data_IF_105133573450
#
_entry.id   IF_105133573450
#
_cell.length_a   1.000
_cell.length_b   1.000
_cell.length_c   1.000
_cell.angle_alpha   90.00
_cell.angle_beta   90.00
_cell.angle_gamma   90.00
#
_symmetry.space_group_name_H-M   'P 1'
#
loop_
_entity.id
_entity.type
_entity.pdbx_description
1 polymer ?
#
# COMPACT_ATOMS: atom_id res chain seq x y z
N UNK A 1 -6.97 22.65 -37.21
CA UNK A 1 -6.98 22.70 -35.14
C UNK A 1 -7.42 21.65 -34.70
N UNK A 2 -6.01 20.88 -34.48
CA UNK A 2 -6.05 19.51 -33.64
C UNK A 2 -7.33 19.90 -32.50
N UNK A 3 -8.39 19.20 -32.73
CA UNK A 3 -9.19 19.54 -31.47
C UNK A 3 -9.03 19.01 -29.93
N UNK A 4 -8.97 19.56 -28.92
CA UNK A 4 -8.59 19.70 -27.62
C UNK A 4 -9.26 17.77 -27.10
N UNK A 5 -10.05 17.31 -28.00
CA UNK A 5 -10.97 15.82 -27.43
C UNK A 5 -9.72 15.31 -28.32
N UNK A 6 -8.97 14.81 -29.21
CA UNK A 6 -8.18 14.67 -30.06
C UNK A 6 -6.79 14.55 -29.27
N UNK A 7 -6.18 15.69 -28.62
CA UNK A 7 -5.41 15.72 -27.67
C UNK A 7 -5.08 14.92 -26.45
N UNK A 8 -6.38 15.18 -25.55
CA UNK A 8 -6.92 13.97 -25.00
C UNK A 8 -6.87 12.84 -24.44
N UNK A 9 -7.12 12.18 -26.30
CA UNK A 9 -7.42 10.73 -26.75
C UNK A 9 -6.20 10.11 -26.62
N UNK A 10 -5.01 11.14 -27.29
CA UNK A 10 -3.75 10.60 -27.72
C UNK A 10 -2.98 10.34 -26.49
N UNK A 11 -3.24 11.49 -25.42
CA UNK A 11 -2.33 11.68 -24.27
C UNK A 11 -3.25 10.17 -23.64
N UNK A 12 -4.32 10.35 -23.15
CA UNK A 12 -4.64 8.53 -22.76
C UNK A 12 -4.35 6.98 -23.41
N UNK A 13 -4.37 7.15 -24.56
CA UNK A 13 -3.37 6.33 -25.31
C UNK A 13 -2.14 6.03 -25.34
N UNK A 14 -1.41 6.91 -25.26
CA UNK A 14 0.24 7.07 -24.53
C UNK A 14 0.63 7.08 -23.48
N UNK A 15 -0.11 7.48 -22.56
CA UNK A 15 -0.05 7.21 -20.96
C UNK A 15 -0.49 5.50 -20.45
N UNK A 16 -2.04 4.87 -21.21
CA UNK A 16 -2.12 3.79 -21.24
C UNK A 16 -0.79 2.77 -21.84
N UNK A 17 -0.72 3.20 -23.19
CA UNK A 17 0.43 2.42 -24.14
C UNK A 17 2.09 2.26 -22.89
N UNK A 18 2.25 3.42 -21.91
CA UNK A 18 3.56 3.41 -21.69
C UNK A 18 3.07 2.55 -19.99
N UNK A 19 2.00 2.61 -19.48
CA UNK A 19 1.66 1.32 -18.16
C UNK A 19 1.65 -0.07 -18.86
N UNK A 20 0.91 -0.20 -19.63
CA UNK A 20 1.11 -1.61 -20.59
C UNK A 20 2.68 -2.09 -20.89
N UNK A 21 3.57 -1.38 -21.34
CA UNK A 21 4.69 -1.25 -21.69
C UNK A 21 5.73 -1.42 -20.41
N UNK A 22 5.78 -0.73 -19.26
CA UNK A 22 5.83 -1.19 -17.85
C UNK A 22 5.63 -2.03 -16.92
N UNK A 23 4.24 -2.36 -17.39
CA UNK A 23 3.48 -3.71 -16.56
C UNK A 23 4.38 -5.14 -17.66
N UNK A 24 4.54 -4.91 -18.63
CA UNK A 24 5.34 -6.07 -19.44
C UNK A 24 6.90 -6.25 -18.79
N UNK A 25 7.03 -5.16 -18.85
CA UNK A 25 8.69 -4.84 -18.68
C UNK A 25 8.95 -5.69 -17.34
N UNK A 26 7.81 -5.54 -16.43
CA UNK A 26 8.61 -5.98 -14.91
C UNK A 26 7.81 -7.04 -14.60
N UNK A 27 7.15 -7.73 -15.85
CA UNK A 27 6.41 -8.89 -15.22
C UNK A 27 7.49 -9.64 -16.10
N UNK A 28 8.34 -9.34 -16.71
CA UNK A 28 9.55 -10.16 -17.50
C UNK A 28 10.53 -10.17 -16.81
N UNK A 29 10.81 -8.91 -15.75
CA UNK A 29 12.45 -9.12 -14.73
C UNK A 29 11.67 -9.85 -13.79
N UNK A 30 10.46 -10.22 -13.70
CA UNK A 30 9.80 -10.92 -12.24
C UNK A 30 9.99 -12.56 -12.57
N UNK A 31 10.13 -12.84 -14.24
CA UNK A 31 9.88 -14.13 -14.70
C UNK A 31 11.45 -14.79 -14.97
N UNK A 32 12.25 -13.55 -15.02
CA UNK A 32 13.99 -14.03 -14.94
C UNK A 32 14.18 -14.47 -13.69
N UNK A 33 14.02 -13.05 -12.82
CA UNK A 33 14.48 -13.62 -11.55
C UNK A 33 14.05 -15.13 -11.01
N UNK A 34 12.77 -16.00 -11.24
CA UNK A 34 11.92 -16.57 -11.22
C UNK A 34 12.97 -17.80 -11.06
N UNK A 35 13.47 -17.97 -12.60
CA UNK A 35 14.18 -18.76 -13.42
C UNK A 35 15.37 -18.94 -12.63
N UNK A 36 16.28 -17.74 -12.65
CA UNK A 36 17.81 -17.60 -12.05
C UNK A 36 17.74 -17.87 -10.42
N UNK A 37 16.47 -17.82 -9.91
CA UNK A 37 16.63 -18.09 -7.91
C UNK A 37 15.67 -19.55 -8.32
N UNK A 38 15.29 -20.18 -9.12
CA UNK A 38 14.64 -21.36 -8.66
C UNK A 38 13.29 -21.28 -7.91
N UNK A 39 12.57 -20.11 -7.48
CA UNK A 39 11.44 -19.72 -6.63
C UNK A 39 9.68 -19.23 -7.57
N UNK A 40 8.88 -19.94 -6.92
CA UNK A 40 7.58 -19.51 -7.08
C UNK A 40 7.30 -18.06 -6.67
N UNK A 41 6.51 -17.32 -7.91
CA UNK A 41 6.17 -16.38 -7.55
C UNK A 41 4.68 -16.81 -6.10
N UNK A 42 4.36 -15.43 -5.65
CA UNK A 42 3.24 -14.95 -5.01
C UNK A 42 1.82 -15.41 -5.01
N UNK A 43 1.33 -16.17 -4.74
CA UNK A 43 -0.25 -16.39 -5.38
C UNK A 43 -0.57 -15.11 -6.00
N UNK A 44 -1.17 -15.31 -6.76
CA UNK A 44 -2.05 -13.89 -7.59
C UNK A 44 -3.56 -14.00 -7.03
N UNK A 45 -4.21 -13.21 -6.72
CA UNK A 45 -5.69 -13.52 -5.90
C UNK A 45 -6.25 -12.73 -7.27
N UNK A 46 -5.65 -11.90 -7.61
CA UNK A 46 -6.44 -11.12 -8.63
C UNK A 46 -7.19 -11.87 -9.59
N UNK A 47 -8.27 -11.61 -10.19
CA UNK A 47 -8.44 -12.60 -11.73
C UNK A 47 -7.77 -11.92 -12.87
N UNK A 48 -8.40 -12.44 -13.85
CA UNK A 48 -7.37 -12.24 -14.70
C UNK A 48 -8.54 -12.05 -16.06
N UNK A 49 -7.75 -10.63 -16.55
CA UNK A 49 -8.61 -9.93 -17.93
C UNK A 49 -9.87 -8.78 -17.10
N UNK A 50 -10.88 -8.59 -18.20
CA UNK A 50 -12.15 -7.24 -17.86
C UNK A 50 -12.61 -8.34 -16.33
N UNK A 51 -12.61 -9.20 -16.02
CA UNK A 51 -13.04 -10.10 -14.61
C UNK A 51 -12.50 -9.06 -13.82
N UNK A 52 -11.20 -8.86 -13.77
CA UNK A 52 -10.44 -8.22 -12.94
C UNK A 52 -10.86 -6.80 -12.22
N UNK A 53 -11.31 -5.90 -13.36
CA UNK A 53 -11.98 -4.42 -13.18
C UNK A 53 -13.00 -4.36 -13.00
N UNK A 54 -14.03 -5.49 -12.96
CA UNK A 54 -15.44 -5.89 -12.69
C UNK A 54 -15.08 -5.85 -10.81
N UNK A 55 -14.61 -6.81 -10.87
CA UNK A 55 -13.99 -7.11 -9.06
C UNK A 55 -13.26 -6.40 -8.17
N UNK A 56 -12.38 -4.92 -8.81
CA UNK A 56 -11.77 -3.91 -8.36
C UNK A 56 -13.00 -3.20 -8.23
N UNK A 57 -13.82 -2.93 -9.14
CA UNK A 57 -15.24 -1.99 -9.12
C UNK A 57 -16.33 -2.28 -7.54
N UNK A 58 -16.31 -3.51 -7.86
CA UNK A 58 -17.07 -4.37 -6.75
C UNK A 58 -16.32 -4.09 -5.14
N UNK A 59 -14.97 -4.17 -5.19
CA UNK A 59 -14.39 -3.85 -3.90
C UNK A 59 -14.25 -2.65 -3.64
N UNK A 60 -14.38 -1.29 -4.36
CA UNK A 60 -14.62 0.05 -3.97
C UNK A 60 -16.01 0.03 -3.79
N UNK A 61 -16.68 -0.09 -4.30
CA UNK A 61 -18.45 -0.29 -3.75
C UNK A 61 -18.65 -0.46 -2.14
N UNK A 62 -17.81 -2.19 -2.10
CA UNK A 62 -17.79 -2.35 -0.51
C UNK A 62 -17.06 -1.40 0.25
N UNK A 63 -15.99 -0.79 0.09
CA UNK A 63 -15.29 -0.27 0.73
C UNK A 63 -16.15 0.85 1.13
N UNK A 64 -16.65 1.59 0.27
CA UNK A 64 -17.43 2.55 0.71
C UNK A 64 -18.87 2.88 1.51
N UNK A 65 -19.15 1.10 1.25
CA UNK A 65 -20.29 0.35 1.93
C UNK A 65 -20.33 0.44 3.75
N UNK A 66 -19.19 -0.02 4.04
CA UNK A 66 -18.16 -0.43 5.01
C UNK A 66 -19.24 0.03 6.14
N UNK A 67 -19.19 1.34 6.38
CA UNK A 67 -20.09 2.34 7.60
C UNK A 67 -21.41 1.56 7.25
N UNK A 68 -22.19 1.44 6.12
CA UNK A 68 -23.80 0.98 6.41
C UNK A 68 -23.68 -0.53 6.14
N UNK A 69 -22.85 -1.49 5.81
CA UNK A 69 -23.19 -2.95 6.42
C UNK A 69 -22.45 -3.11 7.69
N UNK A 70 -21.59 -2.99 8.19
CA UNK A 70 -21.34 -2.71 9.78
C UNK A 70 -20.06 -4.20 9.48
N UNK A 71 -19.67 -4.39 8.13
CA UNK A 71 -18.77 -5.44 7.70
C UNK A 71 -17.13 -5.18 8.62
N UNK A 72 -16.19 -5.58 9.16
CA UNK A 72 -14.94 -5.71 10.52
C UNK A 72 -14.15 -5.75 8.68
N UNK A 73 -13.66 -4.58 9.07
CA UNK A 73 -12.41 -4.89 7.70
C UNK A 73 -11.45 -5.22 7.48
N UNK A 74 -10.94 -6.38 8.83
CA UNK A 74 -10.28 -6.96 9.15
C UNK A 74 -10.26 -8.33 8.41
N UNK A 75 -11.45 -8.89 9.03
CA UNK A 75 -11.86 -10.27 9.39
C UNK A 75 -12.94 -10.29 7.82
N UNK A 76 -13.56 -9.59 7.21
CA UNK A 76 -14.05 -9.57 6.10
C UNK A 76 -13.88 -9.04 4.89
N UNK A 77 -12.78 -8.49 4.62
CA UNK A 77 -11.75 -7.93 3.44
C UNK A 77 -10.54 -8.13 3.61
N UNK A 78 -9.83 -8.01 4.53
CA UNK A 78 -8.02 -8.08 4.12
C UNK A 78 -8.49 -10.03 4.51
N UNK A 79 -8.92 -10.57 5.75
CA UNK A 79 -8.38 -11.90 5.90
C UNK A 79 -8.91 -13.12 4.87
N UNK A 80 -9.89 -12.73 4.03
CA UNK A 80 -10.33 -13.77 3.05
C UNK A 80 -9.10 -14.07 1.82
N UNK A 81 -8.07 -12.98 1.81
CA UNK A 81 -7.65 -12.89 0.71
C UNK A 81 -6.15 -13.74 0.92
N UNK A 82 -6.09 -13.92 2.37
CA UNK A 82 -4.88 -14.89 2.90
C UNK A 82 -5.20 -16.24 3.04
N UNK A 83 -6.76 -16.71 2.63
CA UNK A 83 -7.13 -18.06 2.61
C UNK A 83 -5.85 -18.84 1.79
N UNK A 84 -5.39 -19.47 2.05
CA UNK A 84 -4.58 -20.21 1.08
C UNK A 84 -3.20 -19.72 0.98
N UNK A 85 -2.69 -19.22 1.10
CA UNK A 85 -0.96 -18.25 1.28
C UNK A 85 -1.20 -17.42 1.76
N UNK A 86 0.01 -17.48 2.57
CA UNK A 86 0.81 -15.89 3.72
C UNK A 86 1.10 -15.19 2.74
N UNK A 87 1.86 -15.44 1.46
CA UNK A 87 2.26 -14.02 0.96
C UNK A 87 1.21 -14.38 -0.64
N UNK A 88 0.51 -12.92 -0.96
CA UNK A 88 -0.37 -13.12 -2.19
C UNK A 88 -0.02 -11.99 -2.80
N UNK A 89 -0.56 -12.16 -4.14
CA UNK A 89 -0.20 -10.94 -5.09
C UNK A 89 -1.25 -10.32 -5.61
N UNK A 90 -1.90 -8.94 -5.52
CA UNK A 90 -3.12 -9.00 -6.46
C UNK A 90 -2.73 -7.26 -6.94
N UNK A 91 -3.18 -7.59 -8.30
CA UNK A 91 -3.23 -6.13 -9.30
C UNK A 91 -4.70 -5.35 -8.73
N UNK A 92 -4.29 -4.22 -8.38
CA UNK A 92 -4.78 -2.82 -8.19
C UNK A 92 -5.06 -2.84 -9.32
N UNK A 93 -7.07 -1.62 -9.18
CA UNK A 93 -7.35 -1.38 -10.43
C UNK A 93 -6.53 -0.19 -11.56
N UNK A 94 -5.66 0.40 -10.55
CA UNK A 94 -4.65 1.24 -11.75
C UNK A 94 -3.71 0.14 -12.50
N UNK A 95 -3.60 -0.65 -12.22
CA UNK A 95 -2.67 -1.78 -12.76
C UNK A 95 -1.70 -2.11 -12.24
N UNK A 96 -1.31 -1.39 -11.15
CA UNK A 96 -0.27 -1.73 -9.78
C UNK A 96 -0.35 -3.16 -9.42
N UNK A 97 0.92 -3.46 -8.90
CA UNK A 97 0.38 -4.80 -8.34
C UNK A 97 1.23 -4.25 -6.77
N UNK A 98 0.16 -4.99 -5.68
CA UNK A 98 0.30 -4.85 -4.55
C UNK A 98 1.01 -6.28 -4.17
N UNK A 99 1.69 -6.43 -3.16
CA UNK A 99 2.05 -7.88 -3.02
C UNK A 99 1.94 -7.51 -1.35
N UNK A 100 0.94 -8.72 -0.45
CA UNK A 100 1.01 -8.89 0.91
C UNK A 100 1.41 -10.33 1.31
N UNK A 101 2.14 -10.01 2.77
CA UNK A 101 2.75 -11.26 3.42
C UNK A 101 2.32 -10.76 4.69
N UNK A 102 2.24 -12.26 5.13
CA UNK A 102 1.93 -12.48 6.91
C UNK A 102 2.98 -13.39 7.52
N UNK A 103 4.11 -13.58 6.40
CA UNK A 103 5.26 -14.51 6.77
C UNK A 103 6.30 -13.48 7.71
N UNK A 104 6.08 -14.50 9.07
CA UNK A 104 7.94 -13.58 10.17
C UNK A 104 8.43 -12.98 9.41
N UNK A 105 9.19 -14.00 8.63
CA UNK A 105 10.43 -13.52 8.22
C UNK A 105 10.71 -12.40 6.74
N UNK A 106 9.50 -12.46 6.23
CA UNK A 106 9.26 -11.01 5.08
C UNK A 106 9.06 -9.66 6.16
N UNK A 107 7.98 -9.94 7.52
CA UNK A 107 7.75 -8.62 8.06
C UNK A 107 9.34 -8.48 8.48
N UNK A 108 9.72 -9.47 9.31
CA UNK A 108 11.44 -9.11 10.00
C UNK A 108 12.05 -8.34 9.20
N UNK A 109 12.37 -8.86 8.08
CA UNK A 109 13.20 -8.38 6.68
C UNK A 109 12.77 -6.52 6.32
N UNK A 110 11.33 -6.40 6.13
CA UNK A 110 10.90 -5.02 5.60
C UNK A 110 10.66 -4.21 7.01
N UNK A 111 10.66 -4.95 8.59
CA UNK A 111 11.05 -3.74 9.86
C UNK A 111 12.05 -4.00 10.38
N UNK A 112 12.72 -4.56 9.97
CA UNK A 112 14.17 -4.59 10.79
C UNK A 112 15.44 -4.72 10.17
N UNK A 113 15.69 -5.94 9.54
CA UNK A 113 16.84 -5.90 8.49
C UNK A 113 17.05 -5.43 7.61
N UNK A 114 16.27 -5.13 7.05
CA UNK A 114 16.34 -4.30 5.56
C UNK A 114 15.64 -3.01 5.19
N UNK A 115 15.23 -2.57 6.98
CA UNK A 115 14.17 -1.18 6.93
C UNK A 115 14.83 -0.34 5.92
N UNK A 116 16.34 0.01 5.36
CA UNK A 116 16.74 1.03 4.67
C UNK A 116 16.15 0.90 3.11
N UNK A 117 15.54 -0.26 2.44
CA UNK A 117 15.29 -0.54 1.42
C UNK A 117 13.77 -0.47 1.09
N UNK A 118 13.08 -0.23 1.77
CA UNK A 118 11.76 0.23 1.61
C UNK A 118 10.99 1.83 2.54
N UNK A 119 10.17 2.17 1.87
CA UNK A 119 9.86 3.21 2.35
C UNK A 119 8.28 3.37 2.08
N UNK A 120 7.88 4.29 3.06
CA UNK A 120 5.92 4.13 3.99
C UNK A 120 5.34 4.80 2.15
N UNK A 121 5.68 5.41 1.35
CA UNK A 121 5.27 5.65 -0.24
C UNK A 121 4.40 6.18 -0.23
N UNK A 122 4.03 7.09 -1.18
CA UNK A 122 3.78 8.40 -1.48
C UNK A 122 2.24 8.21 -1.28
N UNK A 123 1.10 7.13 -1.45
CA UNK A 123 0.04 6.97 -1.03
C UNK A 123 -0.40 7.57 0.85
N UNK A 124 0.47 6.88 1.15
CA UNK A 124 0.60 7.33 2.43
C UNK A 124 1.16 8.70 3.37
N UNK A 125 2.17 9.46 2.44
CA UNK A 125 2.92 10.77 2.49
C UNK A 125 1.65 11.58 2.43
N UNK A 126 0.86 11.71 1.11
CA UNK A 126 -0.27 12.62 0.47
C UNK A 126 -1.44 12.36 0.81
N UNK A 127 -1.56 11.41 2.05
CA UNK A 127 -2.73 11.38 2.80
C UNK A 127 -2.51 12.10 4.08
N UNK A 128 -1.23 12.06 4.96
CA UNK A 128 -0.72 12.70 6.19
C UNK A 128 -0.34 13.66 6.04
N UNK A 129 0.86 14.21 5.16
CA UNK A 129 1.31 15.53 5.02
C UNK A 129 0.19 16.59 4.48
N UNK A 130 -0.62 16.90 4.31
CA UNK A 130 -1.38 18.02 4.51
C UNK A 130 -2.05 18.39 6.18
N UNK A 131 -2.33 17.45 6.85
CA UNK A 131 -2.12 17.32 8.36
C UNK A 131 -1.19 17.82 9.25
N UNK A 132 -0.07 16.81 8.78
CA UNK A 132 1.12 17.11 10.04
C UNK A 132 2.25 17.20 9.62
N UNK A 133 2.65 17.87 7.74
CA UNK A 133 3.75 18.33 7.22
C UNK A 133 4.93 16.93 6.93
N UNK A 134 6.01 17.79 7.17
CA UNK A 134 7.02 16.59 7.33
C UNK A 134 6.99 15.90 9.25
N UNK A 135 6.46 14.84 8.72
CA UNK A 135 6.53 14.39 10.36
C UNK A 135 6.43 12.51 10.11
N UNK A 136 6.84 11.81 11.34
CA UNK A 136 7.07 10.52 12.00
C UNK A 136 5.87 9.73 11.05
N UNK A 137 4.88 10.14 10.16
CA UNK A 137 3.80 9.64 9.39
C UNK A 137 3.87 9.99 8.56
N UNK A 138 4.54 10.91 7.94
CA UNK A 138 4.91 11.41 6.18
C UNK A 138 6.27 11.72 5.79
N UNK A 139 7.37 10.77 6.43
CA UNK A 139 9.07 11.35 5.63
C UNK A 139 9.44 10.06 6.10
N UNK A 140 10.21 10.35 5.42
CA UNK A 140 11.57 8.70 4.63
C UNK A 140 13.04 9.27 5.29
N UNK A 141 13.55 8.08 5.28
CA UNK A 141 14.66 8.32 5.93
C UNK A 141 15.35 9.34 6.68
N UNK A 142 16.64 10.12 6.47
CA UNK A 142 16.81 11.22 7.22
C UNK A 142 15.70 12.17 8.02
N UNK A 143 14.92 12.80 7.24
CA UNK A 143 13.63 13.52 7.45
C UNK A 143 13.18 12.98 8.87
N UNK A 144 12.65 11.71 8.49
CA UNK A 144 12.03 10.36 9.54
C UNK A 144 12.90 10.62 10.96
N UNK A 145 13.98 10.03 10.62
CA UNK A 145 14.89 9.94 12.18
C UNK A 145 14.68 11.59 12.90
N UNK A 146 14.91 13.02 12.11
CA UNK A 146 15.71 13.62 12.72
C UNK A 146 13.72 13.92 13.39
N UNK A 147 12.56 13.07 13.03
CA UNK A 147 11.31 14.01 13.57
C UNK A 147 11.01 12.71 14.78
N UNK A 148 11.26 11.45 14.56
CA UNK A 148 11.96 10.36 15.89
C UNK A 148 12.73 11.07 16.81
N UNK A 149 13.50 11.62 16.74
CA UNK A 149 14.08 11.79 17.68
C UNK A 149 13.85 12.90 18.10
N UNK A 150 13.22 14.24 17.89
CA UNK A 150 12.14 14.87 18.51
C UNK A 150 11.68 14.36 19.07
N UNK A 151 10.59 13.27 18.66
CA UNK A 151 9.59 12.91 19.36
C UNK A 151 9.86 11.89 20.74
N UNK A 152 10.84 11.15 20.44
CA UNK A 152 11.37 10.04 21.21
C UNK A 152 10.99 10.43 23.19
N UNK A 153 11.56 11.85 23.49
CA UNK A 153 11.68 11.93 24.67
C UNK A 153 9.82 12.39 25.20
N UNK A 154 9.00 12.98 24.21
CA UNK A 154 7.66 12.74 25.04
C UNK A 154 6.70 11.54 25.26
N UNK A 155 7.26 10.49 24.67
CA UNK A 155 6.48 8.64 24.89
C UNK A 155 7.81 8.36 26.04
N UNK A 156 8.35 8.87 26.86
CA UNK A 156 8.91 8.22 28.38
C UNK A 156 7.74 7.95 29.14
N UNK A 157 8.53 7.14 30.00
CA UNK A 157 7.25 6.46 30.70
C UNK A 157 6.86 7.00 31.71
N UNK A 158 6.99 7.91 32.23
CA UNK A 158 6.75 8.87 33.05
C UNK A 158 5.55 9.65 32.92
N UNK A 159 5.43 9.91 31.35
CA UNK A 159 4.36 10.54 30.74
C UNK A 159 3.20 9.72 30.35
N UNK A 160 3.68 8.72 29.99
CA UNK A 160 2.56 7.30 30.07
C UNK A 160 1.39 6.82 30.95
N UNK A 161 2.39 7.20 32.01
CA UNK A 161 1.30 6.77 33.36
C UNK A 161 0.28 7.68 33.53
N UNK A 162 0.58 8.89 33.18
CA UNK A 162 -0.44 9.59 33.68
C UNK A 162 -1.89 10.11 32.52
N UNK A 163 -1.99 8.59 32.50
CA UNK A 163 -3.42 8.47 31.92
C UNK A 163 -4.78 9.61 32.26
N UNK A 164 -4.64 8.78 33.97
CA UNK A 164 -5.50 9.64 34.63
C UNK A 164 -5.87 11.34 34.57
N UNK A 165 -5.07 11.62 33.91
CA UNK A 165 -4.98 13.58 34.20
C UNK A 165 -5.42 13.95 32.42
N UNK A 166 -4.89 13.07 31.74
CA UNK A 166 -5.33 13.07 30.27
C UNK A 166 -7.45 12.73 30.32
N UNK A 167 -7.34 11.53 30.68
CA UNK A 167 -8.55 11.03 30.83
C UNK A 167 -10.03 12.44 31.47
N UNK A 168 -9.41 12.80 32.32
CA UNK A 168 -9.67 14.08 33.19
C UNK A 168 -9.84 15.37 31.91
N UNK A 169 -8.92 15.58 30.97
CA UNK A 169 -9.34 16.17 30.54
C UNK A 169 -9.64 16.27 28.81
N UNK A 170 -10.44 15.63 29.02
CA UNK A 170 -11.36 14.91 27.80
C UNK A 170 -12.82 14.41 28.30
N UNK A 171 -13.23 15.23 29.42
CA UNK A 171 -14.61 14.79 29.89
C UNK A 171 -14.65 16.33 30.02
#
# INVERSE_FOLDING_TARGET
>A
MISAITLAVSITIIGFGFKAATCVARSLETDDFQTVHGCHGPKNVSGTGLASIWDGIRRIIRIISIDRSGEDILDDFFAPSFQGAHTIQETSFDGSIVLSTSEPENMQTILATRFQDFEIGRTRINQFYPLLGTSIFSSDGSAWKEARKMFRPHFTRSNLNDLESTARATT
#
